data_IF_328623997242
#
_entry.id   IF_328623997242
#
_cell.length_a   1.000
_cell.length_b   1.000
_cell.length_c   1.000
_cell.angle_alpha   90.00
_cell.angle_beta   90.00
_cell.angle_gamma   90.00
#
_symmetry.space_group_name_H-M   'P 1'
#
loop_
_entity.id
_entity.type
_entity.pdbx_description
1 polymer ?
#
# COMPACT_ATOMS: atom_id res chain seq x y z
N UNK A 1 -12.82 21.60 64.41
CA UNK A 1 -12.64 22.74 63.45
C UNK A 1 -11.38 21.08 62.54
N UNK A 2 -11.90 20.64 61.80
CA UNK A 2 -10.77 19.50 60.73
C UNK A 2 -11.38 20.06 59.97
N UNK A 3 -10.19 20.46 58.99
CA UNK A 3 -9.53 21.17 57.91
C UNK A 3 -9.52 19.63 57.04
N UNK A 4 -10.18 19.04 56.26
CA UNK A 4 -10.33 17.81 54.89
C UNK A 4 -9.54 18.77 54.09
N UNK A 5 -8.04 17.85 54.22
CA UNK A 5 -7.01 18.20 52.74
C UNK A 5 -7.66 17.30 51.85
N UNK A 6 -8.54 18.26 50.38
CA UNK A 6 -8.62 17.56 49.39
C UNK A 6 -6.93 16.45 48.82
N UNK A 7 -7.48 15.34 48.33
CA UNK A 7 -6.20 14.61 47.85
C UNK A 7 -5.86 15.69 46.31
N UNK A 8 -4.31 15.08 46.25
CA UNK A 8 -4.19 15.64 45.12
C UNK A 8 -4.61 15.12 43.59
N UNK A 9 -5.24 15.73 43.16
CA UNK A 9 -5.75 15.58 41.48
C UNK A 9 -4.50 14.73 40.71
N UNK A 10 -4.22 13.48 40.81
CA UNK A 10 -3.17 12.83 40.07
C UNK A 10 -3.15 12.80 38.46
N UNK A 11 -2.32 13.86 38.15
CA UNK A 11 -1.88 13.66 36.06
C UNK A 11 -2.88 12.33 35.59
N UNK A 12 -3.29 12.74 34.71
CA UNK A 12 -3.48 11.67 33.78
C UNK A 12 -2.18 10.30 33.28
N UNK A 13 -2.20 9.98 34.21
CA UNK A 13 -0.72 8.82 34.05
C UNK A 13 -1.28 8.46 31.93
N UNK A 14 -0.51 8.43 31.14
CA UNK A 14 -0.13 8.63 29.97
C UNK A 14 0.03 6.99 29.77
N UNK A 15 -1.18 5.70 30.10
CA UNK A 15 -0.90 4.56 29.79
C UNK A 15 -1.94 4.59 28.58
N UNK A 16 -1.29 5.36 27.78
CA UNK A 16 -2.14 5.89 26.00
C UNK A 16 -1.76 3.93 25.39
N UNK A 17 -3.06 3.01 25.88
CA UNK A 17 -3.37 1.56 24.82
C UNK A 17 -3.51 2.88 23.04
N UNK A 18 -3.60 1.68 22.94
CA UNK A 18 -3.17 1.84 21.14
C UNK A 18 -4.65 2.10 20.28
N UNK A 19 -5.03 3.10 20.76
CA UNK A 19 -5.94 4.19 20.68
C UNK A 19 -7.07 4.78 20.87
N UNK A 20 -6.26 5.80 21.37
CA UNK A 20 -6.39 7.03 22.06
C UNK A 20 -6.18 8.10 21.54
N UNK A 21 -6.94 8.33 19.91
CA UNK A 21 -6.85 8.97 19.03
C UNK A 21 -7.65 10.40 18.96
N UNK A 22 -7.18 11.51 19.28
CA UNK A 22 -8.25 12.89 18.82
C UNK A 22 -8.26 13.49 17.96
N UNK A 23 -9.47 13.43 16.96
CA UNK A 23 -9.75 14.37 15.67
C UNK A 23 -9.70 15.74 16.01
N UNK A 24 -8.63 16.64 15.56
CA UNK A 24 -8.70 17.89 15.56
C UNK A 24 -10.02 18.69 15.30
N UNK A 25 -10.82 18.50 14.24
CA UNK A 25 -12.04 19.38 13.90
C UNK A 25 -13.10 18.99 14.87
N UNK A 26 -13.78 17.28 15.00
CA UNK A 26 -15.01 17.19 15.24
C UNK A 26 -14.11 16.94 16.82
N UNK A 27 -12.94 16.84 17.59
CA UNK A 27 -12.77 16.49 18.65
C UNK A 27 -12.88 15.62 19.73
N UNK A 28 -13.73 14.15 18.80
CA UNK A 28 -14.09 13.24 19.53
C UNK A 28 -12.68 12.66 19.85
N UNK A 29 -12.62 11.49 21.39
CA UNK A 29 -11.79 10.93 21.37
C UNK A 29 -11.88 9.40 20.94
N UNK A 30 -10.78 8.74 21.21
CA UNK A 30 -10.74 7.57 21.33
C UNK A 30 -11.03 6.88 20.23
N UNK A 31 -10.74 7.37 18.58
CA UNK A 31 -10.88 6.97 17.98
C UNK A 31 -10.21 6.01 17.24
N UNK A 32 -10.27 4.78 16.49
CA UNK A 32 -9.12 3.66 16.36
C UNK A 32 -8.30 4.47 14.95
N UNK A 33 -7.06 3.61 14.50
CA UNK A 33 -6.24 3.48 13.63
C UNK A 33 -7.16 3.98 12.21
N UNK A 34 -8.35 3.12 12.23
CA UNK A 34 -8.63 2.95 10.60
C UNK A 34 -9.96 4.15 10.31
N UNK A 35 -10.06 4.67 11.13
CA UNK A 35 -10.91 6.37 11.57
C UNK A 35 -10.04 7.48 10.83
N UNK A 36 -8.63 7.30 10.54
CA UNK A 36 -7.52 8.10 10.50
C UNK A 36 -6.86 7.53 9.00
N UNK A 37 -6.22 8.48 7.98
CA UNK A 37 -5.79 8.13 6.97
C UNK A 37 -4.11 7.45 7.32
N UNK A 38 -3.79 6.36 6.53
CA UNK A 38 -2.18 5.51 7.38
C UNK A 38 -1.38 6.70 6.62
N UNK A 39 -1.34 7.15 5.62
CA UNK A 39 -0.17 8.69 5.84
C UNK A 39 -0.50 9.58 6.90
N UNK A 40 -1.33 9.94 7.19
CA UNK A 40 -1.31 11.05 8.81
C UNK A 40 -1.05 10.34 9.69
N UNK A 41 -1.45 8.87 10.05
CA UNK A 41 -1.07 8.31 11.02
C UNK A 41 0.89 7.99 11.05
N UNK A 42 0.84 7.66 9.90
CA UNK A 42 2.52 7.55 9.89
C UNK A 42 3.02 9.05 10.18
N UNK A 43 2.59 10.06 9.29
CA UNK A 43 3.28 11.46 9.91
C UNK A 43 3.29 11.33 11.51
N UNK A 44 1.97 11.34 12.50
CA UNK A 44 1.75 11.29 13.74
C UNK A 44 2.32 10.13 14.72
N UNK A 45 2.61 9.06 14.00
CA UNK A 45 3.72 8.20 14.81
C UNK A 45 5.56 8.82 14.39
N UNK A 46 5.46 9.04 13.58
CA UNK A 46 6.92 9.99 13.44
C UNK A 46 7.04 10.99 14.13
N UNK A 47 6.35 12.19 13.99
CA UNK A 47 6.61 12.94 14.93
C UNK A 47 6.17 12.65 16.08
N UNK A 48 5.98 12.11 16.99
CA UNK A 48 6.36 11.94 18.33
C UNK A 48 4.94 12.00 19.00
N UNK A 49 3.95 11.93 18.39
CA UNK A 49 2.34 12.20 18.63
C UNK A 49 1.90 14.07 18.87
N UNK A 50 2.57 14.99 18.19
CA UNK A 50 2.12 16.40 18.19
C UNK A 50 1.37 16.77 17.18
N UNK A 51 1.64 16.08 16.37
CA UNK A 51 0.92 16.76 14.55
C UNK A 51 -0.37 16.11 15.22
N UNK A 52 -1.65 17.24 14.65
CA UNK A 52 -3.12 17.23 14.79
C UNK A 52 -3.13 16.48 13.75
N UNK A 53 -4.06 15.52 14.09
CA UNK A 53 -4.72 14.73 12.78
C UNK A 53 -6.30 14.80 12.34
N UNK A 54 -6.83 14.49 11.90
CA UNK A 54 -8.09 14.59 10.99
C UNK A 54 -8.68 13.33 10.55
N UNK A 55 -10.02 12.69 11.21
CA UNK A 55 -10.75 11.86 10.91
C UNK A 55 -11.25 11.87 9.42
N UNK A 56 -11.34 10.66 8.55
CA UNK A 56 -11.93 10.48 7.74
C UNK A 56 -13.02 10.98 7.38
N UNK A 57 -14.14 11.42 7.92
CA UNK A 57 -15.24 11.63 7.94
C UNK A 57 -15.09 13.36 8.01
N UNK A 58 -14.24 13.75 8.98
CA UNK A 58 -14.39 15.24 8.29
C UNK A 58 -13.09 15.83 7.27
N UNK A 59 -12.27 15.10 6.82
CA UNK A 59 -11.94 15.20 5.67
C UNK A 59 -12.75 14.87 3.99
N UNK A 60 -13.89 14.00 4.19
CA UNK A 60 -14.99 13.82 3.50
C UNK A 60 -15.98 15.48 3.30
N UNK A 61 -16.60 15.36 4.65
CA UNK A 61 -17.00 16.59 4.83
C UNK A 61 -16.22 18.29 4.03
N UNK A 62 -15.24 18.20 4.66
CA UNK A 62 -14.28 19.46 3.60
C UNK A 62 -14.27 19.08 2.36
N UNK A 63 -14.22 18.31 1.43
CA UNK A 63 -14.05 17.71 0.37
C UNK A 63 -15.76 18.58 -0.43
N UNK A 64 -16.42 17.97 0.45
CA UNK A 64 -17.94 18.05 -0.46
C UNK A 64 -18.18 19.59 -0.10
N UNK A 65 -18.22 20.41 0.76
CA UNK A 65 -17.98 21.86 0.94
C UNK A 65 -16.97 22.47 0.07
N UNK A 66 -15.75 21.77 0.08
CA UNK A 66 -15.19 22.28 -1.46
C UNK A 66 -15.56 22.26 -2.70
N UNK A 67 -16.25 20.75 -3.61
CA UNK A 67 -17.08 20.75 -4.36
C UNK A 67 -18.08 21.68 -4.42
N UNK A 68 -19.16 22.19 -3.48
CA UNK A 68 -19.94 22.27 -3.66
C UNK A 68 -19.78 24.22 -3.99
N UNK A 69 -19.08 24.92 -3.17
CA UNK A 69 -18.00 25.96 -3.46
C UNK A 69 -17.64 26.41 -5.02
N UNK A 70 -17.04 25.28 -5.32
CA UNK A 70 -16.32 25.31 -6.79
C UNK A 70 -17.25 25.35 -7.64
N UNK A 71 -18.43 24.76 -7.87
CA UNK A 71 -19.67 24.55 -8.58
C UNK A 71 -20.39 25.82 -8.20
N UNK A 72 -20.51 26.49 -7.31
CA UNK A 72 -21.29 27.57 -6.84
C UNK A 72 -20.45 28.81 -7.55
N UNK A 73 -18.88 28.86 -7.67
CA UNK A 73 -18.31 30.07 -8.03
C UNK A 73 -18.77 29.63 -10.48
N UNK A 74 -18.94 28.53 -9.89
CA UNK A 74 -18.82 27.75 -11.85
C UNK A 74 -20.30 29.07 -12.26
N UNK A 75 -21.41 29.36 -11.23
CA UNK A 75 -22.39 29.68 -11.61
C UNK A 75 -22.35 31.08 -11.69
N UNK A 76 -21.61 32.32 -11.48
CA UNK A 76 -21.52 33.48 -11.15
C UNK A 76 -21.06 34.43 -12.31
N UNK A 77 -19.68 33.15 -13.11
CA UNK A 77 -19.32 33.71 -14.37
C UNK A 77 -19.98 33.35 -15.50
N UNK A 78 -21.34 33.55 -16.61
CA UNK A 78 -21.70 33.69 -17.22
C UNK A 78 -22.04 34.84 -17.49
N UNK A 79 -20.92 35.79 -17.93
CA UNK A 79 -21.38 37.59 -17.94
C UNK A 79 -19.62 37.84 -18.58
N UNK A 80 -18.89 37.76 -18.74
CA UNK A 80 -17.87 38.05 -19.77
C UNK A 80 -17.54 37.49 -20.72
N UNK A 81 -18.16 37.65 -21.53
CA UNK A 81 -17.80 37.52 -23.33
C UNK A 81 -16.53 38.21 -23.74
N UNK A 82 -15.56 37.95 -23.41
CA UNK A 82 -14.24 38.61 -24.30
C UNK A 82 -13.63 38.26 -24.58
N UNK A 83 -12.80 37.16 -25.52
CA UNK A 83 -11.56 37.10 -25.90
C UNK A 83 -10.65 35.94 -25.42
N UNK A 84 -10.51 34.97 -24.98
CA UNK A 84 -9.49 33.86 -24.68
C UNK A 84 -9.54 32.69 -26.13
N UNK A 85 -9.03 32.72 -26.91
CA UNK A 85 -8.63 31.95 -28.01
C UNK A 85 -8.81 30.33 -27.24
N UNK A 86 -9.55 29.66 -27.86
CA UNK A 86 -9.80 28.32 -26.57
C UNK A 86 -8.86 27.46 -27.36
N UNK A 87 -7.58 26.91 -27.16
CA UNK A 87 -6.72 26.66 -27.76
C UNK A 87 -7.23 25.20 -27.64
N UNK A 88 -8.10 24.64 -28.99
CA UNK A 88 -8.55 23.17 -29.15
C UNK A 88 -6.96 22.12 -28.91
N UNK A 89 -7.09 21.35 -28.30
CA UNK A 89 -6.28 19.82 -28.48
C UNK A 89 -7.00 19.10 -29.06
N UNK A 90 -5.99 18.37 -30.09
CA UNK A 90 -6.35 17.30 -30.70
C UNK A 90 -5.75 15.99 -29.69
N UNK A 91 -7.02 14.88 -29.30
CA UNK A 91 -6.74 14.08 -28.58
C UNK A 91 -5.92 12.70 -29.64
N UNK A 92 -4.86 12.28 -29.44
CA UNK A 92 -4.09 11.01 -29.98
C UNK A 92 -4.97 9.80 -30.45
N UNK A 93 -5.94 9.56 -29.21
CA UNK A 93 -6.07 7.69 -29.01
C UNK A 93 -8.22 8.04 -29.63
N UNK A 94 -8.54 9.03 -29.82
CA UNK A 94 -10.01 9.44 -30.14
C UNK A 94 -10.15 10.32 -31.28
N UNK A 95 -9.12 11.12 -31.16
CA UNK A 95 -8.75 12.51 -32.51
C UNK A 95 -10.32 13.25 -32.72
N UNK A 96 -10.46 13.66 -31.08
CA UNK A 96 -11.06 14.53 -31.07
C UNK A 96 -10.64 16.16 -30.65
N UNK A 97 -11.13 16.93 -31.16
CA UNK A 97 -11.06 18.05 -30.86
C UNK A 97 -11.22 18.85 -29.72
N UNK A 98 -11.11 18.79 -28.52
CA UNK A 98 -11.47 19.11 -26.93
C UNK A 98 -10.28 20.74 -26.37
N UNK A 99 -10.97 20.92 -25.34
CA UNK A 99 -10.28 21.75 -24.75
C UNK A 99 -9.46 21.61 -23.95
N UNK A 100 -8.41 22.47 -23.46
CA UNK A 100 -7.43 21.80 -22.46
C UNK A 100 -8.27 21.42 -21.20
N UNK A 101 -8.83 21.87 -20.66
CA UNK A 101 -9.65 21.39 -19.27
C UNK A 101 -10.16 20.04 -19.60
N UNK A 102 -10.72 19.54 -20.61
CA UNK A 102 -10.52 17.78 -20.99
C UNK A 102 -9.48 16.91 -21.11
N UNK A 103 -7.99 17.63 -20.75
CA UNK A 103 -6.80 17.33 -21.03
C UNK A 103 -6.28 17.36 -19.43
N UNK A 104 -4.91 16.87 -19.07
CA UNK A 104 -3.89 16.25 -18.11
C UNK A 104 -3.12 17.70 -18.23
N UNK A 105 -3.13 19.14 -17.32
CA UNK A 105 -2.10 19.51 -17.62
C UNK A 105 -0.46 19.41 -17.80
N UNK A 106 -0.18 18.43 -17.33
CA UNK A 106 1.21 17.64 -17.53
C UNK A 106 1.40 17.01 -18.78
N UNK A 107 0.30 16.77 -19.82
CA UNK A 107 0.22 16.08 -20.99
C UNK A 107 0.36 17.63 -21.90
N UNK A 108 -0.34 18.29 -21.45
CA UNK A 108 -0.17 19.64 -22.53
C UNK A 108 0.60 20.22 -22.41
N UNK A 109 1.60 20.55 -21.20
CA UNK A 109 3.03 20.80 -21.53
C UNK A 109 4.28 20.29 -21.75
N UNK A 110 4.11 18.82 -21.60
CA UNK A 110 5.38 18.21 -21.91
C UNK A 110 5.18 17.01 -23.03
N UNK A 111 4.14 16.89 -23.48
CA UNK A 111 3.97 15.92 -24.71
C UNK A 111 4.02 16.60 -25.88
N UNK A 112 3.47 17.56 -26.00
CA UNK A 112 2.98 18.21 -27.41
C UNK A 112 2.16 18.07 -28.07
N UNK A 113 1.46 19.09 -28.85
CA UNK A 113 0.61 18.67 -29.66
C UNK A 113 0.50 16.91 -30.84
N UNK A 114 -0.72 16.49 -30.60
CA UNK A 114 -0.54 15.84 -31.81
C UNK A 114 -0.23 13.79 -30.58
N UNK A 115 0.41 14.30 -29.60
CA UNK A 115 0.44 13.13 -28.78
C UNK A 115 0.26 13.36 -27.22
N UNK A 116 -0.99 13.75 -27.22
CA UNK A 116 -1.63 14.29 -25.92
C UNK A 116 -3.35 13.07 -26.10
N UNK A 117 -3.68 12.69 -24.77
CA UNK A 117 -4.92 11.71 -24.62
C UNK A 117 -5.89 12.69 -24.00
N UNK A 118 -7.11 12.71 -24.11
CA UNK A 118 -7.70 13.31 -23.76
C UNK A 118 -8.26 12.41 -22.09
N UNK A 119 -8.49 12.89 -20.88
CA UNK A 119 -8.76 12.33 -19.40
C UNK A 119 -9.77 11.17 -19.68
N UNK A 120 -10.67 10.84 -20.23
CA UNK A 120 -11.57 9.55 -20.65
C UNK A 120 -10.51 8.44 -21.32
N UNK A 121 -10.32 8.88 -22.35
CA UNK A 121 -8.89 7.95 -22.99
C UNK A 121 -7.83 7.62 -22.00
N UNK A 122 -7.40 8.43 -21.12
CA UNK A 122 -6.10 8.03 -20.19
C UNK A 122 -7.31 6.97 -19.10
N UNK A 123 -8.28 7.76 -18.55
CA UNK A 123 -8.85 6.35 -17.74
C UNK A 123 -9.39 5.35 -18.67
N UNK A 124 -9.46 4.85 -19.36
CA UNK A 124 -10.34 3.82 -20.02
C UNK A 124 -8.91 3.05 -20.03
N UNK A 125 -7.71 3.70 -20.62
CA UNK A 125 -6.71 2.67 -20.97
C UNK A 125 -6.05 2.19 -19.41
N UNK A 126 -5.82 2.98 -18.56
CA UNK A 126 -5.57 2.62 -17.08
C UNK A 126 -6.69 1.24 -16.62
N UNK A 127 -7.68 1.50 -16.75
CA UNK A 127 -8.99 0.56 -16.44
C UNK A 127 -8.66 -0.60 -17.18
N UNK A 128 -8.59 -0.39 -18.43
CA UNK A 128 -7.92 -1.92 -19.42
C UNK A 128 -7.18 -2.59 -19.22
N UNK A 129 -5.86 -1.44 -18.42
CA UNK A 129 -4.67 -2.37 -18.15
C UNK A 129 -4.93 -3.31 -16.83
N UNK A 130 -5.59 -2.32 -15.20
CA UNK A 130 -5.94 -2.68 -14.42
C UNK A 130 -7.17 -4.02 -14.54
N UNK A 131 -7.36 -4.24 -15.52
CA UNK A 131 -8.69 -5.72 -15.99
C UNK A 131 -8.10 -6.39 -16.33
N UNK A 132 -7.02 -6.19 -17.39
CA UNK A 132 -6.10 -7.20 -17.67
C UNK A 132 -5.17 -7.78 -16.38
N UNK A 133 -4.68 -6.52 -15.75
CA UNK A 133 -3.88 -7.41 -14.36
C UNK A 133 -4.41 -8.38 -13.65
N UNK A 134 -5.99 -7.83 -13.44
CA UNK A 134 -6.81 -8.80 -12.62
C UNK A 134 -7.36 -10.14 -13.59
N UNK A 135 -7.17 -10.80 -14.25
CA UNK A 135 -7.40 -11.56 -15.50
C UNK A 135 -6.24 -12.72 -14.51
N UNK A 136 -5.25 -11.69 -15.21
CA UNK A 136 -3.53 -12.34 -14.70
C UNK A 136 -3.50 -13.05 -13.18
N UNK A 137 -3.87 -12.22 -12.53
CA UNK A 137 -4.20 -12.96 -11.15
C UNK A 137 -5.35 -13.97 -11.00
N UNK A 138 -6.37 -14.26 -11.61
CA UNK A 138 -7.03 -15.08 -11.42
C UNK A 138 -6.54 -16.42 -11.91
N UNK A 139 -6.11 -16.25 -13.20
CA UNK A 139 -5.69 -17.12 -14.00
C UNK A 139 -4.45 -17.92 -13.17
N UNK A 140 -3.46 -16.99 -12.33
CA UNK A 140 -2.69 -17.92 -12.08
C UNK A 140 -3.10 -18.11 -10.63
N UNK A 141 -3.86 -17.95 -10.12
CA UNK A 141 -4.59 -18.40 -8.58
C UNK A 141 -5.23 -19.55 -9.25
N UNK A 142 -6.22 -19.75 -10.37
CA UNK A 142 -6.13 -21.22 -10.91
C UNK A 142 -5.47 -22.20 -11.29
N UNK A 143 -4.25 -21.78 -11.72
CA UNK A 143 -3.14 -22.75 -11.51
C UNK A 143 -2.67 -23.44 -10.51
N UNK A 144 -2.62 -22.67 -9.57
CA UNK A 144 -2.29 -23.21 -8.13
C UNK A 144 -3.17 -23.91 -7.40
N UNK A 145 -4.71 -23.90 -7.76
CA UNK A 145 -5.55 -24.11 -7.56
C UNK A 145 -5.30 -25.77 -8.51
N UNK A 146 -5.44 -25.75 -9.80
CA UNK A 146 -4.87 -27.07 -10.31
C UNK A 146 -3.61 -27.72 -10.01
N UNK A 147 -2.75 -27.40 -9.19
CA UNK A 147 -1.30 -27.87 -8.83
C UNK A 147 -1.59 -28.30 -7.00
N UNK A 148 -2.53 -28.34 -6.67
CA UNK A 148 -3.45 -28.50 -5.43
C UNK A 148 -3.93 -29.55 -5.68
N UNK A 149 -4.70 -29.50 -6.96
CA UNK A 149 -5.48 -30.78 -7.09
C UNK A 149 -4.67 -32.12 -7.47
N UNK A 150 -3.67 -31.85 -8.16
CA UNK A 150 -2.43 -32.75 -8.75
C UNK A 150 -1.81 -33.23 -7.86
N UNK A 151 -1.24 -32.60 -6.72
CA UNK A 151 -0.24 -33.17 -5.77
C UNK A 151 -1.08 -34.06 -4.84
N UNK A 152 -2.29 -34.62 -5.16
CA UNK A 152 -3.03 -35.87 -4.79
C UNK A 152 -2.90 -35.85 -2.94
N UNK A 153 -3.63 -36.73 -2.55
CA UNK A 153 -3.42 -36.49 -0.69
C UNK A 153 -2.16 -37.45 -0.02
N UNK A 154 -1.51 -36.88 0.80
CA UNK A 154 -0.84 -37.65 1.94
C UNK A 154 0.60 -37.29 1.78
N UNK A 155 1.28 -36.71 0.88
CA UNK A 155 2.74 -35.98 0.78
C UNK A 155 2.72 -34.68 1.50
N UNK A 156 4.25 -34.61 1.19
CA UNK A 156 4.99 -32.97 1.60
C UNK A 156 5.04 -32.27 0.42
N UNK A 157 4.75 -32.60 -0.49
CA UNK A 157 4.04 -31.71 -1.52
C UNK A 157 2.92 -31.53 -1.36
N UNK A 158 1.95 -32.41 -1.15
CA UNK A 158 0.64 -31.89 -0.92
C UNK A 158 0.34 -30.49 -0.34
N UNK A 159 1.30 -30.84 1.17
CA UNK A 159 0.89 -29.89 1.88
C UNK A 159 1.91 -28.51 1.06
N UNK A 160 2.73 -28.92 0.60
CA UNK A 160 3.75 -27.55 -0.02
C UNK A 160 2.61 -26.96 -1.15
N UNK A 161 2.21 -27.33 -1.77
CA UNK A 161 1.24 -26.94 -3.04
C UNK A 161 -0.07 -26.69 -2.26
N UNK A 162 -1.03 -26.78 -1.26
CA UNK A 162 -1.82 -25.96 0.01
C UNK A 162 -1.28 -24.73 0.41
N UNK A 163 -0.02 -24.85 1.18
CA UNK A 163 0.69 -23.69 1.29
C UNK A 163 0.80 -21.94 0.31
N UNK A 164 1.09 -23.37 -0.70
CA UNK A 164 1.53 -21.70 -1.97
C UNK A 164 -0.16 -21.11 -2.52
N UNK A 165 -1.22 -21.77 -2.38
CA UNK A 165 -2.50 -21.58 -2.90
C UNK A 165 -2.91 -20.73 -1.88
N UNK A 166 -2.94 -20.77 -0.28
CA UNK A 166 -3.09 -20.01 0.73
C UNK A 166 -2.60 -19.03 0.67
N UNK A 167 -0.99 -19.19 0.29
CA UNK A 167 0.16 -17.75 0.16
C UNK A 167 -1.17 -16.69 -1.02
N UNK A 168 -1.10 -17.45 -2.04
CA UNK A 168 -1.92 -16.58 -3.32
C UNK A 168 -3.12 -15.98 -2.59
N UNK A 169 -3.82 -16.55 -2.02
CA UNK A 169 -5.26 -15.83 -1.28
C UNK A 169 -5.20 -15.43 -0.44
N UNK A 170 -3.56 -15.37 0.40
CA UNK A 170 -3.18 -13.91 1.56
C UNK A 170 -2.99 -12.84 0.70
N UNK A 171 -2.21 -13.17 -0.88
CA UNK A 171 -1.49 -11.59 -1.50
C UNK A 171 -2.79 -11.25 -2.03
N UNK A 172 -3.58 -11.56 -2.70
CA UNK A 172 -4.84 -11.56 -3.27
C UNK A 172 -5.67 -10.23 -2.58
N UNK A 173 -5.93 -10.99 -1.13
CA UNK A 173 -6.52 -10.28 -0.20
C UNK A 173 -6.13 -9.13 0.28
N UNK A 174 -4.56 -9.16 0.73
CA UNK A 174 -4.05 -8.34 1.24
C UNK A 174 -3.06 -7.26 0.63
N UNK A 175 -2.82 -7.72 -1.06
CA UNK A 175 -2.06 -6.99 -1.60
C UNK A 175 -1.04 -7.16 -1.80
N UNK A 176 0.16 -7.85 -0.40
CA UNK A 176 1.21 -7.93 -0.40
C UNK A 176 2.23 -9.16 -0.85
N UNK A 177 3.07 -9.50 -1.04
CA UNK A 177 3.47 -10.47 -2.04
C UNK A 177 4.30 -11.42 -0.52
N UNK A 178 3.87 -12.96 -0.12
CA UNK A 178 4.48 -13.92 0.49
C UNK A 178 5.67 -13.78 0.55
N UNK A 179 6.75 -13.49 1.84
CA UNK A 179 7.81 -13.59 2.20
C UNK A 179 8.13 -14.37 2.85
N UNK A 180 8.89 -15.51 2.05
CA UNK A 180 9.74 -16.76 2.38
C UNK A 180 10.68 -16.63 4.11
N UNK A 181 10.42 -16.25 4.76
CA UNK A 181 11.25 -16.40 6.23
C UNK A 181 12.05 -17.57 6.64
N UNK A 182 13.15 -17.39 5.40
CA UNK A 182 14.38 -18.46 6.10
C UNK A 182 14.95 -19.35 4.70
N UNK A 183 15.03 -18.43 3.82
CA UNK A 183 15.72 -19.23 2.54
C UNK A 183 17.42 -19.30 2.41
N UNK A 184 17.75 -18.44 3.81
CA UNK A 184 19.35 -18.20 3.96
C UNK A 184 19.77 -19.50 4.96
N UNK A 185 20.47 -19.83 4.64
CA UNK A 185 21.48 -21.10 5.23
C UNK A 185 20.73 -21.91 5.83
N UNK A 186 21.01 -23.63 5.89
CA UNK A 186 21.35 -24.26 6.59
C UNK A 186 22.50 -23.93 7.23
N UNK A 187 22.74 -23.38 8.70
CA UNK A 187 23.78 -23.34 9.36
C UNK A 187 24.39 -24.05 9.40
N UNK A 188 25.93 -24.06 8.96
CA UNK A 188 27.05 -24.56 8.90
C UNK A 188 27.25 -24.78 10.46
N UNK A 189 26.52 -25.16 11.49
CA UNK A 189 26.41 -25.00 12.81
C UNK A 189 27.30 -26.59 13.19
N UNK A 190 27.54 -27.04 12.93
CA UNK A 190 28.28 -28.29 13.13
C UNK A 190 29.94 -28.35 12.16
N UNK A 191 30.67 -27.15 12.20
CA UNK A 191 32.01 -27.52 12.25
C UNK A 191 32.53 -26.26 13.14
N UNK A 192 32.30 -26.49 14.04
CA UNK A 192 33.27 -25.93 15.23
C UNK A 192 33.73 -27.27 16.16
N UNK A 193 35.04 -27.07 16.80
CA UNK A 193 36.07 -27.93 17.38
C UNK A 193 36.43 -29.21 17.38
N UNK A 194 37.34 -29.09 16.76
CA UNK A 194 38.00 -30.24 16.91
C UNK A 194 39.58 -29.85 16.01
N UNK A 195 40.40 -29.28 17.24
CA UNK A 195 41.37 -28.91 17.63
C UNK A 195 41.84 -30.17 18.87
N UNK A 196 42.46 -31.23 18.32
CA UNK A 196 43.06 -32.49 19.02
C UNK A 196 44.29 -33.12 18.04
N UNK A 197 45.59 -32.52 18.75
CA UNK A 197 46.83 -33.05 18.58
C UNK A 197 46.39 -34.64 18.56
N UNK A 198 47.34 -35.55 17.81
CA UNK A 198 48.39 -35.79 18.10
C UNK A 198 48.06 -37.57 17.11
N UNK A 199 49.31 -38.48 16.71
CA UNK A 199 49.29 -39.48 16.60
C UNK A 199 49.66 -39.59 15.06
N UNK A 200 50.76 -39.35 14.36
CA UNK A 200 51.85 -40.20 14.56
C UNK A 200 52.12 -41.64 14.07
N UNK A 201 52.24 -42.37 13.18
CA UNK A 201 52.84 -43.44 12.38
C UNK A 201 51.76 -43.99 11.20
N UNK A 202 52.18 -44.48 9.96
CA UNK A 202 53.49 -44.82 9.71
C UNK A 202 53.34 -45.17 8.08
N UNK A 203 54.75 -44.37 7.33
CA UNK A 203 55.35 -45.41 6.56
C UNK A 203 54.87 -47.02 6.93
N UNK A 204 54.97 -47.48 4.95
CA UNK A 204 55.13 -49.09 4.59
C UNK A 204 54.45 -49.06 3.42
N UNK A 205 54.92 -49.13 2.59
CA UNK A 205 56.03 -49.89 1.43
C UNK A 205 55.44 -51.32 1.92
N UNK A 206 55.12 -51.75 0.15
CA UNK A 206 55.16 -53.15 0.02
C UNK A 206 54.07 -53.58 -0.80
N UNK A 207 53.89 -53.96 -2.07
CA UNK A 207 54.65 -55.15 -3.08
C UNK A 207 53.72 -56.43 -2.55
N UNK A 208 53.45 -57.35 -3.61
CA UNK A 208 52.87 -58.54 -4.49
C UNK A 208 51.38 -58.89 -4.00
N UNK A 209 50.56 -59.77 -4.80
CA UNK A 209 51.03 -60.63 -5.63
C UNK A 209 50.28 -60.06 -7.52
#
# INVERSE_FOLDING_TARGET
MSTFLAPPTSQPEKTKWAGDLTCSLCRRKRLTADEFSKIQMQKYLKAAQTCEITCKACVAKREEEQISKSLEQTKVSDGSADSADGELHECAACKKNLAAALFNKNQLRNKGPGKQRCIECVKSAVNAENAALAVKKDEEMEKLREETKKAGKGGGKSLAAACREAAGEGERVTGLKPIVLGRGGRGKWRRGGGAGRGVSAGRGRGTTK
#
